data_IF_332966302348
#
_entry.id   IF_332966302348
#
_cell.length_a   1.000
_cell.length_b   1.000
_cell.length_c   1.000
_cell.angle_alpha   90.00
_cell.angle_beta   90.00
_cell.angle_gamma   90.00
#
_symmetry.space_group_name_H-M   'P 1'
#
loop_
_entity.id
_entity.type
_entity.pdbx_description
1 polymer ?
#
# COMPACT_ATOMS: atom_id res chain seq x y z
N UNK A 1 -33.37 10.41 9.32
CA UNK A 1 -32.00 9.92 8.39
C UNK A 1 -31.84 8.55 8.68
N UNK A 2 -31.78 7.38 7.49
CA UNK A 2 -31.90 5.69 8.33
C UNK A 2 -30.65 5.35 8.39
N UNK A 3 -30.58 5.15 9.88
CA UNK A 3 -29.55 4.50 10.70
C UNK A 3 -28.89 2.90 9.96
N UNK A 4 -28.87 2.79 8.89
CA UNK A 4 -28.23 1.89 7.79
C UNK A 4 -26.74 2.17 7.29
N UNK A 5 -27.08 4.05 6.68
CA UNK A 5 -26.28 4.81 6.21
C UNK A 5 -25.11 4.83 6.99
N UNK A 6 -24.82 4.87 8.34
CA UNK A 6 -23.88 5.24 9.27
C UNK A 6 -23.34 3.42 9.32
N UNK A 7 -23.29 2.34 9.16
CA UNK A 7 -22.67 1.44 9.69
C UNK A 7 -21.54 0.92 8.45
N UNK A 8 -21.57 1.20 7.50
CA UNK A 8 -20.64 1.05 6.28
C UNK A 8 -19.27 2.38 5.87
N UNK A 9 -19.33 3.75 6.59
CA UNK A 9 -18.61 4.55 6.66
C UNK A 9 -17.47 4.37 8.15
N UNK A 10 -17.92 4.23 9.07
CA UNK A 10 -17.03 3.82 10.24
C UNK A 10 -15.79 1.99 10.16
N UNK A 11 -16.05 1.41 9.17
CA UNK A 11 -14.90 0.57 9.31
C UNK A 11 -13.60 0.88 8.35
N UNK A 12 -13.50 1.53 7.68
CA UNK A 12 -12.53 2.09 6.82
C UNK A 12 -11.74 3.24 7.92
N UNK A 13 -12.42 3.88 8.40
CA UNK A 13 -11.61 4.95 9.18
C UNK A 13 -11.55 4.70 10.55
N UNK A 14 -11.82 3.77 11.13
CA UNK A 14 -11.48 2.98 12.15
C UNK A 14 -9.50 2.24 12.33
N UNK A 15 -8.98 2.09 11.57
CA UNK A 15 -7.38 1.81 10.75
C UNK A 15 -6.92 2.67 11.53
N UNK A 16 -7.55 3.78 11.43
CA UNK A 16 -6.19 4.94 11.53
C UNK A 16 -6.04 5.71 13.02
N UNK A 17 -6.46 4.75 14.25
CA UNK A 17 -5.39 5.06 15.62
C UNK A 17 -4.80 3.95 16.26
N UNK A 18 -4.03 3.77 15.56
CA UNK A 18 -3.32 2.31 16.45
C UNK A 18 -1.68 1.97 16.11
N UNK A 19 -1.25 3.09 15.90
CA UNK A 19 0.44 2.90 15.57
C UNK A 19 0.98 4.33 16.20
N UNK A 20 0.85 4.42 17.49
CA UNK A 20 1.86 4.86 18.48
C UNK A 20 2.54 3.97 19.18
N UNK A 21 3.98 3.43 19.15
CA UNK A 21 4.89 2.98 20.43
C UNK A 21 6.25 3.15 19.35
N UNK A 22 7.18 4.60 19.89
CA UNK A 22 7.91 3.97 20.69
C UNK A 22 8.87 3.29 20.40
N UNK A 23 10.14 3.77 20.78
CA UNK A 23 11.63 2.80 21.16
C UNK A 23 12.68 2.87 20.30
N UNK A 24 13.75 3.22 20.83
CA UNK A 24 15.17 3.69 20.11
C UNK A 24 15.81 2.46 20.47
N UNK A 25 16.49 0.58 20.18
CA UNK A 25 17.43 0.48 20.50
C UNK A 25 18.94 0.07 19.13
N UNK A 26 19.71 -0.22 19.42
CA UNK A 26 21.22 0.19 19.05
C UNK A 26 20.93 -1.68 17.60
N UNK A 27 22.27 -1.43 16.97
CA UNK A 27 22.77 -2.09 15.95
C UNK A 27 23.19 -3.06 16.31
N UNK A 28 22.97 -4.39 15.81
CA UNK A 28 23.33 -5.76 16.46
C UNK A 28 24.22 -6.30 14.93
N UNK A 29 25.46 -6.28 14.66
CA UNK A 29 26.06 -7.19 13.62
C UNK A 29 25.68 -8.66 13.76
N UNK A 30 25.43 -9.11 12.48
CA UNK A 30 25.46 -10.23 12.10
C UNK A 30 25.56 -11.10 10.45
N UNK A 31 26.34 -11.57 10.50
CA UNK A 31 27.08 -12.02 9.75
C UNK A 31 26.34 -12.33 7.95
N UNK A 32 26.82 -11.97 7.00
CA UNK A 32 26.81 -12.44 5.53
C UNK A 32 26.88 -13.90 5.56
N UNK A 33 25.61 -14.60 5.23
CA UNK A 33 26.21 -16.15 4.19
C UNK A 33 26.20 -15.65 2.90
N UNK A 34 27.29 -16.27 2.67
CA UNK A 34 28.01 -16.67 1.33
C UNK A 34 26.89 -17.59 0.33
N UNK A 35 26.29 -17.18 -0.29
CA UNK A 35 25.32 -17.86 -1.29
C UNK A 35 25.94 -17.98 -2.94
N UNK A 36 26.05 -19.09 -2.77
CA UNK A 36 26.90 -19.80 -4.08
C UNK A 36 26.10 -19.85 -4.95
N UNK A 37 26.38 -19.01 -6.42
CA UNK A 37 25.93 -18.96 -7.50
C UNK A 37 25.24 -20.11 -8.06
N UNK A 38 23.86 -20.30 -8.44
CA UNK A 38 23.79 -21.36 -9.23
C UNK A 38 22.43 -21.06 -10.56
N UNK A 39 23.41 -21.26 -11.76
CA UNK A 39 22.49 -21.15 -13.15
C UNK A 39 21.46 -20.89 -12.95
N UNK A 40 20.95 -19.59 -13.51
CA UNK A 40 18.96 -19.91 -13.64
C UNK A 40 18.33 -18.80 -14.56
N UNK A 41 17.48 -19.49 -15.36
CA UNK A 41 16.64 -19.08 -16.48
C UNK A 41 16.20 -17.63 -15.58
N UNK A 42 15.99 -16.25 -16.79
CA UNK A 42 16.43 -15.10 -16.54
C UNK A 42 14.95 -14.99 -15.49
N UNK A 43 15.30 -14.41 -14.06
CA UNK A 43 15.02 -14.55 -13.07
C UNK A 43 14.42 -13.30 -12.76
N UNK A 44 13.31 -12.83 -12.61
CA UNK A 44 13.32 -11.21 -12.39
C UNK A 44 14.17 -10.71 -11.40
N UNK A 45 14.99 -10.11 -11.34
CA UNK A 45 15.52 -8.91 -10.75
C UNK A 45 15.28 -8.69 -9.28
N UNK A 46 13.90 -8.17 -8.82
CA UNK A 46 12.81 -8.15 -7.78
C UNK A 46 11.63 -8.94 -7.72
N UNK A 47 11.91 -10.12 -7.41
CA UNK A 47 10.48 -11.83 -7.54
C UNK A 47 9.73 -11.06 -6.71
N UNK A 48 8.43 -11.14 -6.76
CA UNK A 48 7.47 -11.00 -6.01
C UNK A 48 7.51 -11.07 -4.17
N UNK A 49 7.94 -12.26 -4.48
CA UNK A 49 8.23 -12.85 -2.98
C UNK A 49 8.73 -11.51 -2.26
N UNK A 50 9.88 -11.03 -2.55
CA UNK A 50 10.80 -9.96 -1.85
C UNK A 50 9.99 -8.87 -1.39
N UNK A 51 8.42 -8.77 -2.28
CA UNK A 51 8.05 -7.52 -1.74
C UNK A 51 7.50 -7.51 -0.33
N UNK A 52 7.08 -8.89 0.25
CA UNK A 52 6.71 -9.19 1.74
C UNK A 52 7.78 -8.41 3.12
N UNK A 53 9.14 -8.19 2.28
CA UNK A 53 10.60 -7.63 3.55
C UNK A 53 10.68 -6.22 2.21
N UNK A 54 9.95 -5.24 2.15
CA UNK A 54 10.63 -4.56 1.59
C UNK A 54 11.37 -3.28 2.53
N UNK A 55 11.51 -3.54 3.51
CA UNK A 55 12.82 -2.84 4.31
C UNK A 55 14.04 -3.14 4.36
N UNK A 56 14.11 -4.75 4.16
CA UNK A 56 15.40 -5.56 3.28
C UNK A 56 15.80 -4.87 2.29
N UNK A 57 14.85 -4.29 1.14
CA UNK A 57 14.67 -4.63 -0.02
C UNK A 57 15.53 -2.90 -0.69
N UNK A 58 16.59 -3.53 -1.69
CA UNK A 58 17.25 -1.89 -2.37
C UNK A 58 16.11 -1.22 -3.07
N UNK A 59 16.42 0.29 -3.51
CA UNK A 59 15.91 1.34 -3.59
C UNK A 59 15.14 0.66 -5.31
N UNK A 60 15.92 0.29 -6.31
CA UNK A 60 15.34 -0.35 -7.45
C UNK A 60 14.04 -1.40 -7.25
N UNK A 61 14.18 -1.92 -6.66
CA UNK A 61 13.31 -3.06 -6.06
C UNK A 61 11.72 -2.46 -5.31
N UNK A 62 12.39 -1.20 -4.37
CA UNK A 62 11.42 -0.68 -4.20
C UNK A 62 10.30 0.03 -4.64
N UNK A 63 10.83 0.53 -5.46
CA UNK A 63 10.08 0.92 -6.77
C UNK A 63 9.60 0.39 -7.75
N UNK A 64 9.93 -1.08 -8.09
CA UNK A 64 9.01 -2.31 -8.79
C UNK A 64 8.72 -2.69 -7.86
N UNK A 65 8.75 -2.77 -6.94
CA UNK A 65 7.28 -3.21 -6.07
C UNK A 65 6.09 -2.28 -6.23
N UNK A 66 6.24 -1.14 -5.63
CA UNK A 66 5.64 -0.02 -6.30
C UNK A 66 4.46 0.68 -7.17
N UNK A 67 5.47 0.01 -8.09
CA UNK A 67 5.02 0.37 -9.29
C UNK A 67 4.08 -0.99 -9.90
N UNK A 68 4.15 -1.95 -9.22
CA UNK A 68 3.32 -3.64 -9.31
C UNK A 68 1.92 -3.04 -8.55
N UNK A 69 2.18 -2.83 -7.07
CA UNK A 69 0.95 -2.64 -6.30
C UNK A 69 0.57 -1.66 -6.75
N UNK A 70 0.94 -0.11 -7.67
CA UNK A 70 -0.08 0.55 -8.00
C UNK A 70 -1.02 0.10 -8.92
N UNK A 71 -0.31 -0.82 -9.99
CA UNK A 71 -1.09 -1.42 -10.55
C UNK A 71 -1.83 -2.70 -10.68
N UNK A 72 -2.02 -2.62 -9.36
CA UNK A 72 -2.91 -4.10 -9.09
C UNK A 72 -4.14 -3.43 -7.87
N UNK A 73 -3.85 -1.69 -7.17
CA UNK A 73 -4.42 -1.20 -6.86
C UNK A 73 -5.34 -0.51 -7.78
N UNK A 74 -5.09 0.10 -8.97
CA UNK A 74 -5.92 0.48 -10.63
C UNK A 74 -6.73 -0.45 -11.04
N UNK A 75 -6.16 -2.07 -11.06
CA UNK A 75 -6.85 -3.00 -11.41
C UNK A 75 -7.96 -3.24 -10.57
N UNK A 76 -8.16 -3.10 -9.26
CA UNK A 76 -8.93 -3.72 -8.70
C UNK A 76 -10.34 -2.53 -8.80
N UNK A 77 -9.71 -1.25 -8.49
CA UNK A 77 -11.12 0.37 -8.87
C UNK A 77 -11.40 -0.02 -10.41
N UNK A 78 -10.49 -0.21 -11.47
CA UNK A 78 -11.23 -0.59 -12.24
C UNK A 78 -12.46 -1.81 -11.90
N UNK A 79 -12.35 -2.83 -11.33
CA UNK A 79 -12.70 -4.13 -11.82
C UNK A 79 -14.07 -3.71 -10.74
N UNK A 80 -14.13 -2.47 -9.53
CA UNK A 80 -15.27 -2.27 -8.65
C UNK A 80 -16.12 -1.34 -9.67
N UNK A 81 -15.84 -0.32 -10.60
CA UNK A 81 -16.27 0.20 -10.98
C UNK A 81 -17.19 -0.32 -11.99
N UNK A 82 -16.53 -1.32 -12.90
CA UNK A 82 -17.08 -2.47 -13.75
C UNK A 82 -18.14 -2.77 -13.14
N UNK A 83 -18.00 -3.23 -12.18
CA UNK A 83 -19.08 -4.32 -11.11
C UNK A 83 -20.53 -2.97 -11.21
N UNK A 84 -20.27 -2.13 -10.63
CA UNK A 84 -21.29 -0.98 -10.48
C UNK A 84 -22.30 -0.83 -11.96
N UNK A 85 -20.99 -0.48 -13.06
CA UNK A 85 -22.05 -0.18 -14.33
C UNK A 85 -22.46 -1.52 -14.92
N UNK A 86 -22.32 -2.59 -14.78
CA UNK A 86 -22.92 -3.75 -14.71
C UNK A 86 -24.21 -4.28 -13.72
N UNK A 87 -24.22 -3.23 -12.99
CA UNK A 87 -25.22 -3.44 -11.80
C UNK A 87 -25.28 -4.54 -10.79
N UNK A 88 -24.21 -5.31 -10.78
CA UNK A 88 -23.82 -6.32 -9.81
C UNK A 88 -24.45 -5.81 -8.63
N UNK A 89 -25.62 -6.89 -8.51
CA UNK A 89 -26.42 -6.76 -7.26
C UNK A 89 -25.82 -6.56 -5.77
N UNK A 90 -24.16 -7.27 -5.53
CA UNK A 90 -24.05 -7.32 -3.92
C UNK A 90 -23.23 -6.04 -4.00
N UNK A 91 -23.22 -4.87 -5.09
CA UNK A 91 -23.00 -3.30 -4.69
C UNK A 91 -24.17 -2.59 -4.71
N UNK A 92 -25.17 -3.18 -4.78
CA UNK A 92 -26.04 -2.14 -4.85
C UNK A 92 -26.43 -1.08 -3.86
N UNK A 93 -26.67 0.16 -4.48
CA UNK A 93 -26.56 1.69 -3.09
C UNK A 93 -25.34 1.94 -3.53
N UNK A 94 -23.74 1.45 -3.68
CA UNK A 94 -22.73 1.56 -3.97
C UNK A 94 -22.52 2.38 -4.98
N UNK A 95 -22.35 4.19 -4.96
CA UNK A 95 -22.31 4.53 -6.54
C UNK A 95 -21.05 4.55 -6.88
N UNK A 96 -20.06 5.11 -8.22
CA UNK A 96 -19.03 5.24 -8.63
C UNK A 96 -18.25 6.39 -7.98
N UNK A 97 -18.82 7.44 -7.59
CA UNK A 97 -18.83 8.21 -6.59
C UNK A 97 -17.86 7.88 -5.57
N UNK A 98 -18.35 7.06 -5.24
CA UNK A 98 -18.26 6.31 -3.40
C UNK A 98 -16.43 5.87 -3.64
N UNK A 99 -16.17 4.77 -4.59
CA UNK A 99 -14.89 4.55 -5.05
C UNK A 99 -13.78 5.83 -5.78
N UNK A 100 -13.97 6.67 -5.97
CA UNK A 100 -13.27 7.55 -6.78
C UNK A 100 -13.01 8.68 -6.14
N UNK A 101 -13.68 9.14 -4.83
CA UNK A 101 -13.55 9.69 -3.85
C UNK A 101 -12.61 8.89 -2.75
N UNK A 102 -12.73 7.80 -2.39
CA UNK A 102 -11.74 6.99 -1.68
C UNK A 102 -10.75 7.11 -2.24
N UNK A 103 -9.99 6.34 -3.64
CA UNK A 103 -9.34 6.79 -4.03
C UNK A 103 -8.58 7.88 -3.86
N UNK A 104 -9.39 9.19 -4.31
CA UNK A 104 -8.96 10.89 -4.27
C UNK A 104 -8.17 10.92 -2.88
N UNK A 105 -8.62 10.49 -1.40
CA UNK A 105 -8.64 11.08 0.02
C UNK A 105 -7.60 9.96 -0.18
N UNK A 106 -7.87 8.30 -0.31
CA UNK A 106 -6.34 7.69 0.11
C UNK A 106 -5.06 8.11 -0.65
N UNK A 107 -4.62 8.75 -2.21
CA UNK A 107 -3.72 9.44 -3.21
C UNK A 107 -3.33 10.92 -1.69
N UNK A 108 -4.18 11.52 -1.39
CA UNK A 108 -4.00 12.85 -0.60
C UNK A 108 -3.49 12.54 0.86
N UNK A 109 -3.93 11.57 1.42
CA UNK A 109 -3.82 10.89 2.46
C UNK A 109 -2.26 10.44 2.40
N UNK A 110 -2.14 9.61 1.92
CA UNK A 110 -0.46 9.01 1.55
C UNK A 110 0.62 10.20 1.31
N UNK A 111 0.33 11.14 0.43
CA UNK A 111 1.24 12.34 0.02
C UNK A 111 1.77 12.89 1.33
N UNK A 112 0.47 13.58 2.12
CA UNK A 112 0.28 14.02 3.28
C UNK A 112 1.36 13.23 4.50
N UNK A 113 0.74 12.19 4.74
CA UNK A 113 1.55 11.23 5.98
C UNK A 113 2.73 10.99 5.63
N UNK A 114 3.60 10.78 3.80
CA UNK A 114 4.65 9.66 3.74
C UNK A 114 5.23 11.42 3.70
N UNK A 115 5.34 12.46 2.85
CA UNK A 115 6.00 13.49 3.11
C UNK A 115 6.67 14.00 4.09
N UNK A 116 7.97 14.33 3.80
CA UNK A 116 8.81 14.76 4.97
C UNK A 116 9.80 16.25 4.69
N UNK A 117 8.97 17.18 5.41
CA UNK A 117 8.93 18.36 5.81
C UNK A 117 10.40 18.71 5.51
N UNK A 118 11.38 17.76 6.56
CA UNK A 118 13.11 18.39 7.26
C UNK A 118 13.99 18.01 6.03
N UNK A 119 13.85 17.40 4.76
CA UNK A 119 14.71 16.71 4.13
C UNK A 119 15.72 17.84 3.21
N UNK A 120 16.63 18.13 4.12
CA UNK A 120 17.60 19.06 3.68
C UNK A 120 19.24 18.01 2.92
N UNK A 121 19.45 18.58 2.31
CA UNK A 121 20.53 18.38 1.00
C UNK A 121 21.46 17.04 1.42
N UNK A 122 21.90 16.83 3.11
CA UNK A 122 22.47 15.87 3.14
C UNK A 122 21.72 14.40 3.60
N UNK A 123 20.52 14.65 3.86
CA UNK A 123 20.07 13.41 4.27
C UNK A 123 18.72 12.70 3.25
N UNK A 124 19.14 13.25 2.41
CA UNK A 124 18.17 12.80 1.39
C UNK A 124 17.84 11.88 0.36
N UNK A 125 19.13 10.85 0.66
CA UNK A 125 18.89 9.26 0.22
C UNK A 125 18.18 8.51 1.10
N UNK A 126 18.39 8.81 2.39
CA UNK A 126 17.67 8.12 3.40
C UNK A 126 16.18 8.45 3.56
N UNK A 127 15.67 9.81 3.64
CA UNK A 127 14.93 10.03 3.39
C UNK A 127 13.77 9.98 2.05
N UNK A 128 14.50 9.74 0.91
CA UNK A 128 14.05 9.50 -0.50
C UNK A 128 13.36 7.72 -0.21
N UNK A 129 14.68 7.35 0.52
CA UNK A 129 13.69 5.83 0.87
C UNK A 129 12.74 5.67 1.88
N UNK A 130 12.33 6.06 2.68
CA UNK A 130 11.67 6.44 3.76
C UNK A 130 10.42 6.65 3.39
N UNK A 131 10.62 7.73 2.41
CA UNK A 131 8.92 8.15 1.72
C UNK A 131 8.92 7.07 0.87
N UNK A 132 9.92 6.15 0.09
CA UNK A 132 8.89 5.42 -0.95
C UNK A 132 8.10 4.16 -0.11
N UNK A 133 8.94 3.70 1.15
CA UNK A 133 9.14 2.42 1.92
C UNK A 133 7.24 2.71 2.36
N UNK A 134 7.00 3.99 3.38
CA UNK A 134 6.02 4.62 3.87
C UNK A 134 4.64 4.36 2.91
N UNK A 135 4.84 5.09 1.62
CA UNK A 135 4.15 5.05 0.25
C UNK A 135 3.54 3.20 -0.02
N UNK A 136 4.77 2.90 -0.15
CA UNK A 136 4.44 1.19 -0.26
C UNK A 136 3.65 0.53 0.68
N UNK A 137 4.07 1.02 1.66
CA UNK A 137 2.96 0.16 2.85
C UNK A 137 1.56 0.78 3.02
N UNK A 138 1.60 2.19 3.02
CA UNK A 138 0.03 2.54 3.03
C UNK A 138 -0.93 1.72 1.43
N UNK A 139 0.18 1.85 0.48
CA UNK A 139 -0.72 1.14 -0.82
C UNK A 139 -1.11 -0.13 -0.69
N UNK A 140 -0.13 -1.06 0.00
CA UNK A 140 -0.32 -2.47 0.25
C UNK A 140 -1.48 -2.46 1.02
N UNK A 141 -1.52 -1.79 2.34
CA UNK A 141 -2.74 -1.83 3.41
C UNK A 141 -4.28 -1.54 2.60
N UNK A 142 -4.05 -0.25 1.97
CA UNK A 142 -5.42 -0.12 1.07
C UNK A 142 -5.59 -1.09 -0.01
N UNK A 143 -4.90 -1.73 -0.74
CA UNK A 143 -5.37 -3.02 -1.23
C UNK A 143 -5.92 -3.59 -0.49
N UNK A 144 -5.10 -4.53 0.60
CA UNK A 144 -5.84 -5.62 1.57
C UNK A 144 -7.05 -4.89 1.96
N UNK A 145 -7.18 -3.45 1.98
CA UNK A 145 -8.59 -3.25 2.93
C UNK A 145 -9.99 -3.39 1.78
N UNK A 146 -9.31 -2.65 0.28
CA UNK A 146 -10.42 -2.82 -0.58
C UNK A 146 -10.83 -4.59 -1.17
N UNK A 147 -9.76 -5.64 -0.66
CA UNK A 147 -9.46 -6.91 -0.62
C UNK A 147 -10.67 -7.68 -0.10
N UNK A 148 -10.73 -7.17 1.55
CA UNK A 148 -11.35 -7.30 2.77
C UNK A 148 -13.03 -6.93 2.60
N UNK A 149 -12.95 -6.05 1.59
CA UNK A 149 -13.86 -5.15 1.39
C UNK A 149 -15.18 -5.94 0.13
N UNK A 150 -14.20 -6.29 -1.09
CA UNK A 150 -14.64 -7.11 -1.71
C UNK A 150 -15.05 -8.65 -1.33
N UNK A 151 -14.50 -9.05 -0.33
CA UNK A 151 -14.53 -10.73 0.63
C UNK A 151 -15.93 -10.93 0.98
N UNK A 152 -16.54 -9.67 1.51
CA UNK A 152 -17.14 -9.47 2.61
C UNK A 152 -18.42 -9.10 1.22
N UNK A 153 -18.99 -9.07 0.27
CA UNK A 153 -19.59 -8.59 -0.38
C UNK A 153 -20.12 -9.91 -1.15
#
# INVERSE_FOLDING_TARGET
MSKHKIRYILPLLAIMTSAACVGASEPSEKAVPKVTRQKQDNKDICPQSMMKDIDGQGYECVDIFSMRLEEQLNKKYENLLHRIDSKDPKLNGVSKEYFLTIRKIWESYTEMLCSDPSVTTKVRPLAGRYIRICRFEQNLNHLKALERFENSL
#
